data_IF_279579979690
#
_entry.id   IF_279579979690
#
_cell.length_a   1.000
_cell.length_b   1.000
_cell.length_c   1.000
_cell.angle_alpha   90.00
_cell.angle_beta   90.00
_cell.angle_gamma   90.00
#
_symmetry.space_group_name_H-M   'P 1'
#
loop_
_entity.id
_entity.type
_entity.pdbx_description
1 polymer ?
#
# COMPACT_ATOMS: atom_id res chain seq x y z
N UNK A 1 -5.10 -24.11 1.77
CA UNK A 1 -6.12 -23.69 2.73
C UNK A 1 -6.36 -24.25 3.89
N UNK A 2 -6.16 -24.70 5.05
CA UNK A 2 -5.53 -25.21 5.74
C UNK A 2 -4.37 -25.88 6.56
N UNK A 3 -4.26 -25.73 7.47
CA UNK A 3 -2.84 -26.98 8.23
C UNK A 3 -2.41 -27.99 7.43
N UNK A 4 -1.37 -27.88 7.02
CA UNK A 4 -0.95 -29.15 6.26
C UNK A 4 -0.85 -29.99 6.78
N UNK A 5 -1.68 -31.63 6.81
CA UNK A 5 -1.40 -32.68 7.63
C UNK A 5 -2.28 -32.17 8.36
N UNK A 6 -3.09 -31.30 8.94
CA UNK A 6 -4.48 -31.68 9.65
C UNK A 6 -6.01 -32.70 8.77
N UNK A 7 -6.05 -33.43 9.43
CA UNK A 7 -7.04 -34.23 8.61
C UNK A 7 -8.17 -33.92 8.98
N UNK A 8 -8.93 -33.28 8.02
CA UNK A 8 -10.59 -32.22 8.28
C UNK A 8 -11.59 -32.95 9.73
N UNK A 9 -11.27 -34.22 9.76
CA UNK A 9 -12.16 -35.33 10.48
C UNK A 9 -11.58 -35.40 11.95
N UNK A 10 -10.18 -34.61 12.31
CA UNK A 10 -9.44 -34.03 13.49
C UNK A 10 -9.98 -32.59 14.29
N UNK A 11 -10.57 -31.85 13.19
CA UNK A 11 -11.48 -30.51 13.13
C UNK A 11 -13.01 -30.82 14.04
N UNK A 12 -13.02 -31.34 15.34
CA UNK A 12 -14.25 -31.76 15.68
C UNK A 12 -15.78 -30.12 16.00
N UNK A 13 -16.81 -30.76 16.17
CA UNK A 13 -17.12 -29.62 16.21
C UNK A 13 -16.83 -28.69 18.41
N UNK A 14 -16.77 -30.07 18.74
CA UNK A 14 -15.97 -29.23 20.27
C UNK A 14 -15.27 -28.66 20.08
N UNK A 15 -14.10 -28.78 18.96
CA UNK A 15 -13.26 -27.63 18.96
C UNK A 15 -13.02 -26.39 18.22
N UNK A 16 -14.33 -26.63 17.64
CA UNK A 16 -14.46 -25.12 16.63
C UNK A 16 -15.34 -24.41 17.78
N UNK A 17 -16.51 -25.26 18.50
CA UNK A 17 -16.73 -24.25 19.56
C UNK A 17 -16.06 -23.76 20.43
N UNK A 18 -15.03 -24.29 20.69
CA UNK A 18 -14.05 -23.63 21.90
C UNK A 18 -13.32 -22.51 21.23
N UNK A 19 -13.31 -22.54 20.04
CA UNK A 19 -12.07 -21.09 18.77
C UNK A 19 -12.78 -20.67 19.04
N UNK A 20 -14.27 -20.46 18.43
CA UNK A 20 -15.38 -19.19 18.91
C UNK A 20 -15.65 -18.85 20.37
N UNK A 21 -15.66 -19.65 21.39
CA UNK A 21 -15.48 -19.33 22.65
C UNK A 21 -14.56 -18.07 23.42
N UNK A 22 -13.62 -18.19 21.90
CA UNK A 22 -12.66 -17.35 22.27
C UNK A 22 -12.48 -15.99 21.88
N UNK A 23 -13.43 -16.05 20.93
CA UNK A 23 -13.46 -14.82 19.65
C UNK A 23 -14.63 -13.96 20.77
N UNK A 24 -13.47 -12.77 21.21
CA UNK A 24 -14.15 -11.40 22.10
C UNK A 24 -14.79 -10.38 20.63
N UNK A 25 -14.35 -10.38 19.45
CA UNK A 25 -14.86 -9.57 18.16
C UNK A 25 -14.07 -9.83 16.93
N UNK A 26 -14.61 -9.75 15.84
CA UNK A 26 -14.62 -10.15 14.79
C UNK A 26 -14.52 -8.73 14.05
N UNK A 27 -14.15 -8.03 12.57
CA UNK A 27 -14.01 -7.05 11.69
C UNK A 27 -14.52 -5.93 12.89
N UNK A 28 -13.84 -5.43 14.51
CA UNK A 28 -14.23 -4.76 15.28
C UNK A 28 -13.94 -3.20 15.41
N UNK A 29 -14.15 -2.69 14.88
CA UNK A 29 -14.57 -1.07 14.76
C UNK A 29 -13.61 -1.00 16.23
N UNK A 30 -12.44 0.08 16.47
CA UNK A 30 -11.51 0.81 17.10
C UNK A 30 -11.30 2.01 16.97
N UNK A 31 -12.24 2.91 17.74
CA UNK A 31 -12.29 4.63 17.18
C UNK A 31 -11.87 5.13 18.92
N UNK A 32 -11.00 6.36 19.02
CA UNK A 32 -10.54 7.10 20.34
C UNK A 32 -12.09 7.40 20.77
N UNK A 33 -11.64 7.84 21.94
CA UNK A 33 -12.81 8.31 22.73
C UNK A 33 -13.24 9.61 22.28
N UNK A 34 -12.66 10.39 21.57
CA UNK A 34 -12.85 11.99 20.93
C UNK A 34 -12.55 11.50 19.28
N UNK A 35 -12.89 10.27 18.94
CA UNK A 35 -13.21 9.96 17.56
C UNK A 35 -12.27 10.32 16.33
N UNK A 36 -10.89 10.65 16.70
CA UNK A 36 -10.39 11.03 16.11
C UNK A 36 -9.18 9.61 15.02
N UNK A 37 -9.39 8.93 16.10
CA UNK A 37 -7.88 7.67 15.51
C UNK A 37 -9.18 6.93 15.55
N UNK A 38 -8.73 5.96 14.25
CA UNK A 38 -9.87 4.34 13.72
C UNK A 38 -8.75 3.70 13.74
N UNK A 39 -9.23 2.78 13.55
CA UNK A 39 -8.96 1.54 13.02
C UNK A 39 -9.95 0.08 13.07
N UNK A 40 -9.61 -0.78 12.17
CA UNK A 40 -10.81 -2.05 12.15
C UNK A 40 -9.76 -3.23 12.48
N UNK A 41 -10.21 -3.81 14.05
CA UNK A 41 -9.64 -5.20 14.31
C UNK A 41 -10.17 -6.19 13.34
N UNK A 42 -9.05 -7.35 12.68
CA UNK A 42 -9.43 -8.81 12.47
C UNK A 42 -10.01 -9.64 13.03
N UNK A 43 -9.66 -9.67 14.27
CA UNK A 43 -9.04 -10.35 15.68
C UNK A 43 -9.11 -9.98 16.80
N UNK A 44 -10.12 -9.80 17.90
CA UNK A 44 -9.47 -9.82 19.23
C UNK A 44 -9.98 -11.11 19.45
N UNK A 45 -9.12 -12.09 20.25
CA UNK A 45 -9.77 -12.78 21.40
C UNK A 45 -9.15 -12.97 22.69
N UNK A 46 -9.91 -14.14 23.70
CA UNK A 46 -9.29 -13.94 24.80
C UNK A 46 -7.67 -14.94 24.80
N UNK A 47 -6.93 -14.31 25.88
CA UNK A 47 -5.98 -15.10 25.79
C UNK A 47 -5.96 -16.07 27.17
N UNK A 48 -5.96 -17.35 27.02
CA UNK A 48 -5.66 -17.99 27.83
C UNK A 48 -4.73 -19.02 27.88
N UNK A 49 -4.76 -19.25 29.66
CA UNK A 49 -3.62 -20.45 29.79
C UNK A 49 -3.89 -21.62 29.07
N UNK A 50 -2.83 -22.70 29.94
CA UNK A 50 -3.13 -24.55 28.97
C UNK A 50 -4.51 -25.32 30.31
N UNK A 51 -4.68 -24.24 30.97
CA UNK A 51 -5.70 -24.42 31.87
C UNK A 51 -7.29 -24.03 31.78
N UNK A 52 -7.22 -22.95 30.61
CA UNK A 52 -8.43 -22.46 30.36
C UNK A 52 -8.18 -21.04 30.77
N UNK A 53 -7.33 -20.68 31.91
CA UNK A 53 -7.83 -19.44 32.20
C UNK A 53 -7.15 -18.06 31.72
N UNK A 54 -8.06 -17.00 31.87
CA UNK A 54 -7.85 -15.68 31.21
C UNK A 54 -6.47 -14.90 31.66
N UNK A 55 -5.75 -15.03 30.58
CA UNK A 55 -4.48 -14.42 30.97
C UNK A 55 -4.81 -12.88 30.51
N UNK A 56 -5.22 -12.45 29.19
CA UNK A 56 -5.23 -11.09 28.76
C UNK A 56 -6.30 -11.34 27.32
N UNK A 57 -5.79 -10.19 26.66
CA UNK A 57 -6.44 -10.01 25.62
C UNK A 57 -5.30 -10.14 24.38
N UNK A 58 -5.32 -10.93 23.03
CA UNK A 58 -5.05 -10.96 21.85
C UNK A 58 -5.41 -10.17 20.82
N UNK A 59 -4.87 -8.95 20.45
CA UNK A 59 -5.24 -8.37 19.05
C UNK A 59 -4.49 -9.42 18.02
N UNK A 60 -5.51 -9.77 17.38
CA UNK A 60 -4.63 -10.38 16.10
C UNK A 60 -4.99 -10.00 14.45
N UNK A 61 -3.54 -9.67 13.89
CA UNK A 61 -4.02 -9.36 12.36
C UNK A 61 -3.60 -10.04 11.23
N UNK A 62 -4.46 -10.55 10.40
CA UNK A 62 -4.15 -11.77 9.00
C UNK A 62 -3.63 -10.90 8.08
N UNK A 63 -2.46 -11.43 7.83
CA UNK A 63 -1.43 -11.02 6.86
C UNK A 63 -1.31 -12.25 5.79
N UNK A 64 -1.46 -11.98 4.53
CA UNK A 64 -1.37 -12.57 3.35
C UNK A 64 -0.32 -12.63 2.74
N UNK A 65 0.41 -11.84 2.85
CA UNK A 65 1.80 -10.76 2.12
C UNK A 65 3.13 -12.00 2.59
N UNK A 66 4.01 -11.60 2.14
CA UNK A 66 5.70 -12.12 2.68
C UNK A 66 5.90 -12.45 4.39
N UNK A 67 6.08 -13.65 4.77
CA UNK A 67 6.22 -13.46 6.62
C UNK A 67 7.39 -12.62 6.61
N UNK A 68 7.63 -11.98 8.11
CA UNK A 68 8.65 -11.16 8.27
C UNK A 68 10.47 -11.67 8.06
N UNK A 69 11.03 -11.43 8.06
CA UNK A 69 12.60 -11.75 8.33
C UNK A 69 13.36 -11.00 9.52
N UNK A 70 12.88 -12.16 10.65
CA UNK A 70 13.73 -12.06 12.08
C UNK A 70 13.04 -10.92 12.81
N UNK A 71 12.30 -8.77 12.08
CA UNK A 71 11.46 -9.23 13.06
C UNK A 71 10.34 -8.25 11.69
N UNK A 72 8.90 -7.68 12.43
CA UNK A 72 7.80 -7.03 12.11
C UNK A 72 8.70 -5.95 11.45
N UNK A 73 8.21 -5.47 9.97
CA UNK A 73 8.46 -4.23 9.27
C UNK A 73 7.54 -3.32 10.31
N UNK A 74 8.04 -2.12 10.47
CA UNK A 74 8.32 -0.73 11.25
C UNK A 74 6.32 -0.70 11.25
N UNK A 75 5.91 -0.53 10.27
CA UNK A 75 4.87 0.14 9.91
C UNK A 75 4.06 -0.98 10.21
N UNK A 76 3.54 -2.58 10.34
CA UNK A 76 3.17 -3.45 10.73
C UNK A 76 2.91 -3.14 12.03
N UNK A 77 4.25 -3.26 12.71
CA UNK A 77 4.71 -3.20 13.99
C UNK A 77 3.90 -1.98 14.90
N UNK A 78 3.54 -0.89 14.11
CA UNK A 78 3.11 0.35 14.93
C UNK A 78 1.47 0.67 14.74
N UNK A 79 1.17 -0.41 13.21
CA UNK A 79 0.02 -0.44 13.64
C UNK A 79 -0.81 -1.26 14.11
N UNK A 80 -0.53 -2.59 14.58
CA UNK A 80 -0.65 -3.16 15.53
C UNK A 80 -0.65 -2.55 17.04
N UNK A 81 0.45 -1.58 17.27
CA UNK A 81 0.57 -1.17 18.75
C UNK A 81 -0.39 0.29 18.72
N UNK A 82 -1.02 0.35 17.36
CA UNK A 82 -2.17 1.45 17.78
C UNK A 82 -3.53 0.89 17.91
N UNK A 83 -3.40 -0.49 17.23
CA UNK A 83 -4.42 -1.34 18.13
C UNK A 83 -4.88 -1.99 19.10
N UNK A 84 -4.00 -2.64 19.74
CA UNK A 84 -3.77 -2.44 21.23
C UNK A 84 -4.08 -0.78 21.75
N UNK A 85 -3.01 -0.27 21.60
CA UNK A 85 -2.96 1.31 22.46
C UNK A 85 -4.41 2.02 22.37
N UNK A 86 -5.01 1.91 21.57
CA UNK A 86 -7.15 2.27 21.51
C UNK A 86 -7.64 1.37 22.59
N UNK A 87 -7.50 0.19 22.13
CA UNK A 87 -8.67 -0.96 23.01
C UNK A 87 -8.09 -0.48 24.67
N UNK A 88 -6.66 -0.38 24.94
CA UNK A 88 -6.29 -0.04 25.71
C UNK A 88 -6.84 1.24 26.67
N UNK A 89 -6.47 1.95 25.94
CA UNK A 89 -6.93 3.65 26.00
C UNK A 89 -8.80 3.87 26.40
N UNK A 90 -9.54 2.69 25.70
CA UNK A 90 -10.69 2.66 25.59
C UNK A 90 -11.35 2.27 27.03
N UNK A 91 -10.51 1.07 27.51
CA UNK A 91 -10.89 -0.01 28.73
C UNK A 91 -9.89 0.28 29.70
N UNK A 92 -9.72 1.18 30.96
CA UNK A 92 -9.33 1.45 31.91
C UNK A 92 -8.82 0.15 33.15
N UNK A 93 -10.23 -1.11 32.89
CA UNK A 93 -9.92 -2.09 33.34
C UNK A 93 -9.34 -3.41 32.57
N UNK A 94 -8.98 -3.06 31.38
CA UNK A 94 -9.11 -4.45 30.25
C UNK A 94 -7.65 -5.13 30.92
N UNK A 95 -7.59 -6.73 30.52
CA UNK A 95 -6.49 -7.14 31.23
C UNK A 95 -5.27 -7.08 30.19
N UNK A 96 -4.18 -7.47 30.47
CA UNK A 96 -2.71 -7.19 29.69
C UNK A 96 -3.30 -7.56 28.06
N UNK A 97 -2.88 -6.67 27.06
CA UNK A 97 -3.36 -6.81 25.55
C UNK A 97 -1.74 -7.07 24.96
N UNK A 98 -1.55 -8.28 23.88
CA UNK A 98 -0.86 -8.07 23.13
C UNK A 98 -1.59 -8.30 21.40
N UNK A 99 -0.40 -7.73 20.92
CA UNK A 99 -1.01 -7.77 19.11
C UNK A 99 0.46 -8.24 18.95
N UNK A 100 -0.85 -9.35 17.70
CA UNK A 100 0.19 -10.19 16.87
C UNK A 100 -0.31 -10.12 15.32
N UNK A 101 1.25 -10.22 14.44
CA UNK A 101 0.23 -10.42 13.10
C UNK A 101 0.98 -11.83 12.36
N UNK A 102 -0.18 -12.47 12.15
CA UNK A 102 -0.64 -13.93 11.77
C UNK A 102 -0.78 -14.11 10.34
N UNK A 103 0.26 -14.84 9.78
CA UNK A 103 0.82 -14.52 8.56
C UNK A 103 0.66 -15.89 7.76
N UNK A 104 -0.31 -16.18 7.05
CA UNK A 104 -1.40 -17.65 6.37
C UNK A 104 -0.20 -18.23 5.30
N UNK A 105 0.73 -17.77 5.03
CA UNK A 105 1.71 -18.25 4.36
C UNK A 105 2.49 -19.06 4.49
N UNK A 106 2.82 -18.93 6.33
CA UNK A 106 3.81 -19.75 7.04
C UNK A 106 3.47 -20.31 8.42
N UNK A 107 2.18 -19.87 8.42
CA UNK A 107 1.41 -20.39 9.94
C UNK A 107 2.00 -19.72 10.90
N UNK A 108 3.11 -18.41 10.46
CA UNK A 108 4.02 -17.74 11.95
C UNK A 108 2.89 -16.69 12.50
N UNK A 109 3.35 -16.53 14.06
CA UNK A 109 2.60 -15.28 14.68
C UNK A 109 4.21 -14.25 14.96
N UNK A 110 3.61 -13.43 15.09
CA UNK A 110 4.89 -11.80 15.34
C UNK A 110 4.28 -11.43 16.17
N UNK A 111 4.84 -11.00 17.26
CA UNK A 111 4.58 -10.19 18.34
C UNK A 111 4.89 -8.52 17.90
N UNK A 112 3.79 -7.34 18.05
CA UNK A 112 4.20 -6.20 18.30
C UNK A 112 4.88 -5.45 19.53
N UNK A 113 5.91 -5.24 18.98
CA UNK A 113 7.38 -4.92 20.30
C UNK A 113 7.34 -3.46 20.65
N UNK A 114 6.96 -2.70 21.65
CA UNK A 114 7.17 -1.25 21.87
C UNK A 114 6.21 -0.81 22.43
N UNK A 115 6.85 0.59 23.00
CA UNK A 115 5.90 1.70 23.56
C UNK A 115 4.27 1.65 23.34
N UNK A 116 3.74 2.84 23.78
CA UNK A 116 2.57 3.12 23.46
C UNK A 116 2.42 3.75 22.18
N UNK A 117 1.68 4.06 21.18
CA UNK A 117 2.12 5.06 20.15
C UNK A 117 0.81 6.12 19.64
N UNK A 118 -0.30 6.32 20.59
CA UNK A 118 -1.41 6.86 20.08
C UNK A 118 -0.68 8.84 20.58
N UNK A 119 0.12 8.80 21.25
CA UNK A 119 0.95 10.68 21.05
C UNK A 119 1.07 10.58 19.72
N UNK A 120 2.39 9.79 19.12
CA UNK A 120 2.64 10.36 17.84
C UNK A 120 1.42 9.65 16.81
N UNK A 121 0.58 8.98 17.22
CA UNK A 121 -0.67 8.83 15.84
C UNK A 121 -1.36 10.15 15.61
N UNK A 122 -1.33 10.92 17.28
CA UNK A 122 -2.59 12.16 17.09
C UNK A 122 -1.11 13.13 16.88
N UNK A 123 -0.15 12.99 16.72
CA UNK A 123 0.82 13.78 15.94
C UNK A 123 0.48 13.98 14.47
N UNK A 124 0.91 12.76 14.02
CA UNK A 124 0.61 12.49 12.67
C UNK A 124 -1.00 12.87 12.06
N UNK A 125 -1.92 12.37 12.76
CA UNK A 125 -3.08 12.81 12.16
C UNK A 125 -3.58 14.32 12.20
N UNK A 126 -3.13 15.27 13.20
CA UNK A 126 -3.06 16.41 13.46
C UNK A 126 -2.11 17.34 12.07
N UNK A 127 -1.34 16.52 11.66
CA UNK A 127 -0.31 16.77 10.54
C UNK A 127 -0.93 16.83 8.97
N UNK A 128 -1.85 15.62 9.23
CA UNK A 128 -2.24 15.13 8.18
C UNK A 128 -3.77 15.54 7.67
N UNK A 129 -3.82 16.26 8.50
CA UNK A 129 -5.90 17.22 8.27
C UNK A 129 -5.76 17.68 6.86
N UNK A 130 -6.87 17.39 5.72
CA UNK A 130 -6.83 17.90 5.09
C UNK A 130 -6.77 19.07 4.67
N UNK A 131 -6.05 19.97 3.72
CA UNK A 131 -5.68 21.36 2.98
C UNK A 131 -5.13 21.36 1.88
N UNK A 132 -5.22 22.28 1.33
CA UNK A 132 -5.68 22.69 0.05
C UNK A 132 -4.02 22.78 -0.39
N UNK A 133 -3.22 22.90 0.13
CA UNK A 133 -1.44 22.58 0.45
C UNK A 133 -1.41 21.28 0.62
N UNK A 134 -0.61 20.39 -0.27
CA UNK A 134 0.01 19.08 -0.25
C UNK A 134 1.06 18.78 1.09
N UNK A 135 1.19 18.13 1.32
CA UNK A 135 2.35 17.19 2.86
C UNK A 135 3.67 17.82 2.47
N UNK A 136 4.74 18.43 2.91
CA UNK A 136 5.60 17.84 2.74
C UNK A 136 6.06 16.49 2.22
N UNK A 137 7.42 17.11 0.87
CA UNK A 137 7.09 15.61 0.91
C UNK A 137 8.83 14.98 1.22
N UNK A 138 8.64 13.59 1.73
CA UNK A 138 9.62 12.77 1.82
C UNK A 138 10.30 12.04 0.99
N UNK A 139 11.16 12.81 -0.47
CA UNK A 139 11.84 12.02 -0.95
C UNK A 139 12.57 10.52 -0.79
N UNK A 140 12.97 9.60 -0.84
CA UNK A 140 13.69 8.86 -0.59
C UNK A 140 13.71 7.47 -1.38
N UNK A 141 14.37 6.51 -0.88
CA UNK A 141 14.53 5.07 -1.39
C UNK A 141 13.70 4.01 -1.09
N UNK A 142 12.92 4.70 0.30
CA UNK A 142 12.16 3.92 0.63
C UNK A 142 10.36 4.62 0.80
N UNK A 143 10.54 5.55 -0.05
CA UNK A 143 9.32 6.77 -0.53
C UNK A 143 9.24 6.39 -2.23
N UNK A 144 9.70 7.08 -2.91
CA UNK A 144 10.09 7.72 -4.31
C UNK A 144 10.92 6.05 -5.00
N UNK A 145 11.35 5.66 -4.22
CA UNK A 145 12.32 4.06 -4.75
C UNK A 145 11.35 3.02 -4.76
N UNK A 146 9.77 2.80 -3.68
CA UNK A 146 9.51 2.61 -3.29
C UNK A 146 8.17 2.25 -4.07
N UNK A 147 6.97 1.65 -3.45
CA UNK A 147 6.22 1.66 -3.95
C UNK A 147 4.97 2.80 -3.08
N UNK A 148 4.49 3.95 -3.99
CA UNK A 148 3.94 5.65 -3.93
C UNK A 148 2.61 5.58 -5.21
N UNK A 149 1.38 5.62 -4.21
CA UNK A 149 0.35 5.77 -5.35
C UNK A 149 -0.02 7.00 -6.12
N UNK A 150 1.08 7.93 -5.43
CA UNK A 150 0.71 9.68 -5.93
C UNK A 150 2.04 9.48 -7.32
N UNK A 151 2.45 8.94 -7.42
CA UNK A 151 3.64 9.22 -8.47
C UNK A 151 3.34 9.91 -9.42
N UNK A 152 1.85 9.98 -10.54
CA UNK A 152 1.38 10.55 -11.71
C UNK A 152 1.60 12.32 -10.94
N UNK A 153 1.00 12.12 -10.42
CA UNK A 153 0.98 13.92 -9.60
C UNK A 153 1.99 14.31 -8.41
N UNK A 154 3.09 14.00 -8.05
CA UNK A 154 4.36 13.95 -7.29
C UNK A 154 5.79 14.37 -8.29
N UNK A 155 5.71 15.88 -8.50
CA UNK A 155 7.19 15.74 -9.16
C UNK A 155 8.14 15.77 -8.32
N UNK A 156 8.74 15.29 -7.14
CA UNK A 156 9.81 14.92 -6.11
C UNK A 156 9.68 13.45 -6.50
N UNK A 157 9.30 12.87 -6.64
CA UNK A 157 9.23 11.48 -7.47
C UNK A 157 9.88 11.26 -8.19
N UNK A 158 9.51 11.95 -8.94
CA UNK A 158 10.11 12.01 -10.69
C UNK A 158 11.46 12.30 -10.46
N UNK A 159 11.64 14.02 -9.79
CA UNK A 159 12.89 14.38 -10.08
C UNK A 159 13.83 13.46 -8.92
N UNK A 160 13.66 12.73 -8.13
CA UNK A 160 14.22 11.85 -7.07
C UNK A 160 14.37 10.77 -7.78
N UNK A 161 13.71 9.81 -9.32
CA UNK A 161 14.08 8.65 -9.39
C UNK A 161 15.31 8.93 -10.76
N UNK A 162 14.96 10.66 -11.20
CA UNK A 162 15.95 11.01 -12.39
C UNK A 162 17.40 11.07 -11.62
N UNK A 163 17.76 11.83 -10.83
CA UNK A 163 18.77 12.18 -10.09
C UNK A 163 19.71 10.66 -9.45
N UNK A 164 18.54 9.74 -9.18
CA UNK A 164 19.32 8.49 -9.03
C UNK A 164 18.98 7.32 -9.81
N UNK A 165 19.20 8.09 -11.14
CA UNK A 165 19.23 7.27 -12.50
C UNK A 165 18.64 6.22 -12.09
N UNK A 166 17.29 6.25 -12.27
CA UNK A 166 16.62 5.28 -12.06
C UNK A 166 15.04 4.90 -13.01
N UNK A 167 15.04 6.15 -14.09
CA UNK A 167 13.42 6.38 -14.17
C UNK A 167 13.96 5.09 -15.25
N UNK A 168 12.89 4.72 -16.15
CA UNK A 168 12.50 3.80 -17.24
C UNK A 168 13.35 2.73 -16.76
N UNK A 169 13.75 1.88 -16.14
CA UNK A 169 15.16 0.70 -15.75
C UNK A 169 14.01 0.01 -14.59
N UNK A 170 14.61 -1.13 -15.30
CA UNK A 170 13.87 -2.96 -14.19
C UNK A 170 12.81 -4.04 -15.31
N UNK A 171 12.69 -4.65 -14.59
CA UNK A 171 11.88 -5.53 -15.22
C UNK A 171 10.37 -4.73 -15.14
N UNK A 172 10.17 -4.39 -14.15
CA UNK A 172 8.70 -3.51 -14.32
C UNK A 172 9.22 -1.98 -13.70
N UNK A 173 8.73 -0.55 -14.43
CA UNK A 173 9.37 0.34 -14.14
C UNK A 173 8.19 1.02 -14.39
N UNK A 174 8.20 2.28 -13.66
CA UNK A 174 7.29 3.56 -13.93
C UNK A 174 7.93 4.66 -14.95
N UNK A 175 6.61 5.66 -15.58
CA UNK A 175 7.62 6.48 -16.57
C UNK A 175 7.09 7.33 -16.92
N UNK A 176 7.50 8.54 -17.68
CA UNK A 176 6.39 9.29 -18.15
C UNK A 176 6.41 9.46 -19.36
N UNK A 177 5.69 9.41 -20.16
CA UNK A 177 6.03 9.62 -21.77
C UNK A 177 5.05 10.28 -22.63
N UNK A 178 5.61 10.52 -23.82
CA UNK A 178 4.65 11.27 -24.75
C UNK A 178 3.97 10.48 -25.99
N UNK A 179 3.01 9.93 -25.82
CA UNK A 179 2.45 9.20 -26.95
C UNK A 179 2.56 10.01 -28.16
N UNK A 180 2.70 9.69 -29.29
CA UNK A 180 3.05 10.24 -30.78
C UNK A 180 2.22 9.75 -31.71
N UNK A 181 2.21 8.41 -31.63
CA UNK A 181 0.99 7.56 -32.11
C UNK A 181 0.31 6.27 -31.31
N UNK A 182 -0.72 6.02 -31.93
CA UNK A 182 -1.31 4.48 -31.12
C UNK A 182 -2.25 4.41 -32.70
N UNK A 183 -2.13 2.80 -32.61
CA UNK A 183 -2.89 2.15 -33.58
C UNK A 183 -3.52 1.32 -32.69
N UNK A 184 -5.03 1.66 -32.63
CA UNK A 184 -5.91 0.97 -32.02
C UNK A 184 -6.43 -0.77 -32.47
N UNK A 185 -6.15 -0.70 -33.72
CA UNK A 185 -6.34 -2.22 -34.52
C UNK A 185 -5.24 -3.32 -33.91
N UNK A 186 -4.55 -3.03 -33.72
CA UNK A 186 -2.79 -3.25 -32.91
C UNK A 186 -2.24 -3.55 -31.71
N UNK A 187 -3.26 -2.58 -31.05
CA UNK A 187 -2.92 -2.14 -29.53
C UNK A 187 -2.08 -1.64 -29.45
N UNK A 188 -1.23 -1.13 -29.68
CA UNK A 188 0.60 -0.75 -30.18
C UNK A 188 0.73 0.53 -29.89
N UNK A 189 1.24 1.38 -29.47
CA UNK A 189 1.98 2.67 -29.53
C UNK A 189 3.05 2.74 -29.67
N UNK A 190 4.15 4.32 -30.71
CA UNK A 190 5.08 4.93 -30.21
C UNK A 190 4.86 6.04 -29.16
N UNK A 191 5.85 5.68 -28.35
CA UNK A 191 6.15 6.96 -27.30
C UNK A 191 7.30 7.38 -27.48
N UNK A 192 7.55 8.52 -26.79
CA UNK A 192 8.83 8.99 -26.53
C UNK A 192 8.91 9.05 -24.98
N UNK A 193 9.72 8.43 -24.52
CA UNK A 193 10.48 8.64 -22.74
C UNK A 193 10.76 10.08 -22.48
N UNK A 194 10.19 10.54 -21.59
CA UNK A 194 10.50 11.72 -20.69
C UNK A 194 11.46 11.58 -19.65
N UNK A 195 12.15 12.94 -19.61
CA UNK A 195 12.81 13.32 -18.08
C UNK A 195 12.08 14.51 -17.38
N UNK A 196 12.39 15.16 -16.56
CA UNK A 196 12.14 16.15 -15.81
C UNK A 196 12.85 17.16 -16.08
N UNK A 197 11.98 18.09 -16.72
CA UNK A 197 12.61 19.60 -17.47
C UNK A 197 13.05 20.55 -16.40
N UNK A 198 11.84 20.36 -14.51
CA UNK A 198 12.09 21.22 -13.81
C UNK A 198 11.86 20.42 -12.78
N UNK A 199 11.78 21.61 -11.22
CA UNK A 199 11.30 21.19 -10.39
C UNK A 199 9.69 20.61 -9.95
N UNK A 200 9.04 21.41 -10.82
CA UNK A 200 7.65 21.46 -10.70
C UNK A 200 6.51 20.26 -11.85
N UNK A 201 7.92 19.72 -11.86
CA UNK A 201 7.29 18.36 -12.79
C UNK A 201 6.91 18.45 -14.39
N UNK A 202 7.49 19.80 -14.79
CA UNK A 202 7.78 19.99 -16.32
C UNK A 202 8.28 19.10 -17.47
N UNK A 203 8.33 18.70 -18.64
CA UNK A 203 8.23 17.23 -19.26
C UNK A 203 9.44 17.69 -20.36
N UNK A 204 10.51 16.62 -20.30
CA UNK A 204 11.33 17.07 -21.30
C UNK A 204 11.57 15.75 -22.02
N UNK A 205 11.07 16.18 -23.33
CA UNK A 205 11.06 14.70 -24.17
C UNK A 205 12.55 14.49 -24.38
N UNK A 206 12.89 13.29 -24.57
CA UNK A 206 14.54 12.40 -24.92
C UNK A 206 14.89 12.46 -25.90
N UNK A 207 14.32 12.40 -26.83
CA UNK A 207 14.22 12.23 -28.11
C UNK A 207 14.13 10.22 -28.27
N UNK A 208 13.94 9.47 -27.42
CA UNK A 208 13.91 8.36 -27.48
C UNK A 208 12.92 7.49 -27.47
N UNK A 209 12.59 7.20 -28.68
CA UNK A 209 11.37 6.05 -28.97
C UNK A 209 11.17 5.06 -28.32
N UNK A 210 10.28 4.59 -27.97
CA UNK A 210 9.54 3.21 -27.56
C UNK A 210 8.41 2.98 -28.46
N UNK A 211 8.77 1.34 -28.69
CA UNK A 211 6.77 0.66 -28.86
C UNK A 211 6.52 0.51 -27.59
N UNK A 212 5.30 0.16 -27.39
CA UNK A 212 4.24 0.04 -26.37
C UNK A 212 3.08 -1.11 -26.81
N UNK A 213 2.82 -2.36 -26.28
CA UNK A 213 2.02 -2.85 -26.45
C UNK A 213 1.07 -3.06 -25.70
N UNK A 214 -0.55 -2.62 -25.37
CA UNK A 214 -1.47 -2.25 -24.48
C UNK A 214 -2.36 -3.50 -24.58
N UNK A 215 -2.83 -4.21 -23.33
CA UNK A 215 -3.71 -5.14 -23.27
C UNK A 215 -4.37 -4.96 -22.07
N UNK A 216 -5.83 -5.47 -21.73
CA UNK A 216 -7.20 -5.21 -20.64
C UNK A 216 -7.05 -4.31 -20.26
N UNK A 217 -6.84 -3.59 -19.02
CA UNK A 217 -7.34 -2.36 -18.61
C UNK A 217 -6.54 -1.51 -19.24
N UNK A 218 -5.29 -2.07 -18.67
CA UNK A 218 -4.65 -0.69 -19.59
C UNK A 218 -4.70 -0.39 -20.88
N UNK A 219 -4.85 -0.90 -21.46
CA UNK A 219 -5.68 -0.69 -23.40
C UNK A 219 -6.79 0.21 -23.01
N UNK A 220 -7.53 0.28 -22.13
CA UNK A 220 -8.99 0.31 -21.85
C UNK A 220 -9.07 1.23 -21.30
N UNK A 221 -8.06 2.11 -20.07
CA UNK A 221 -7.71 2.86 -20.07
C UNK A 221 -6.91 4.21 -20.51
N UNK A 222 -6.09 3.61 -21.83
CA UNK A 222 -5.33 4.23 -22.45
C UNK A 222 -6.66 4.92 -23.34
N UNK A 223 -7.43 4.24 -24.27
CA UNK A 223 -8.49 4.33 -25.16
C UNK A 223 -9.38 5.58 -24.53
N UNK A 224 -9.68 5.31 -23.23
CA UNK A 224 -10.71 6.23 -22.40
C UNK A 224 -9.95 7.89 -22.43
N UNK A 225 -8.77 7.60 -22.03
CA UNK A 225 -7.88 9.09 -22.45
C UNK A 225 -7.78 9.58 -23.14
N UNK A 226 -7.59 8.91 -24.69
CA UNK A 226 -7.64 9.76 -25.85
C UNK A 226 -8.97 10.12 -26.39
N UNK A 227 -9.87 9.43 -25.99
CA UNK A 227 -11.58 9.33 -26.13
C UNK A 227 -12.13 11.21 -25.57
N UNK A 228 -12.00 10.91 -24.20
CA UNK A 228 -11.76 12.22 -23.41
C UNK A 228 -10.70 13.27 -24.23
N UNK A 229 -9.97 13.25 -25.28
CA UNK A 229 -9.59 14.35 -25.56
C UNK A 229 -8.13 14.55 -25.11
N UNK A 230 -7.06 14.06 -24.18
CA UNK A 230 -6.10 13.93 -23.87
C UNK A 230 -5.10 14.33 -24.25
N UNK A 231 -4.06 14.58 -24.46
CA UNK A 231 -2.90 15.44 -25.64
C UNK A 231 -1.78 15.40 -24.51
N UNK A 232 -1.35 15.47 -23.26
CA UNK A 232 -0.78 15.73 -22.61
C UNK A 232 0.25 14.46 -22.53
N UNK A 233 1.51 14.39 -21.33
CA UNK A 233 2.12 13.29 -21.11
C UNK A 233 1.55 12.43 -20.55
N UNK A 234 1.80 11.28 -20.11
CA UNK A 234 1.33 10.39 -19.65
C UNK A 234 2.03 9.30 -18.50
N UNK A 235 1.75 8.91 -17.55
CA UNK A 235 1.99 8.44 -16.17
C UNK A 235 1.99 7.15 -16.69
N UNK A 236 2.50 6.28 -16.63
CA UNK A 236 2.70 4.51 -16.85
C UNK A 236 3.19 4.23 -15.64
N UNK A 237 2.12 3.36 -15.16
CA UNK A 237 2.86 2.55 -13.86
C UNK A 237 3.00 1.19 -13.73
N UNK A 238 3.89 0.52 -13.60
CA UNK A 238 4.50 -0.76 -13.51
C UNK A 238 4.44 -1.32 -14.89
N UNK A 239 4.96 -0.84 -16.02
CA UNK A 239 4.77 -1.43 -17.46
C UNK A 239 6.11 -1.75 -16.84
N UNK A 240 6.17 -3.35 -17.99
CA UNK A 240 7.43 -3.86 -17.96
C UNK A 240 7.78 -3.68 -18.93
N UNK A 241 9.21 -3.12 -18.87
CA UNK A 241 10.06 -2.22 -19.62
C UNK A 241 11.33 -2.65 -20.64
N UNK A 242 11.56 -3.99 -19.92
CA UNK A 242 12.96 -5.02 -19.38
C UNK A 242 12.76 -6.06 -20.91
N UNK A 243 12.39 -4.79 -22.14
CA UNK A 243 11.46 -6.08 -23.62
C UNK A 243 11.83 -4.83 -24.53
N UNK A 244 12.17 -5.16 -25.93
CA UNK A 244 12.35 -3.96 -27.09
C UNK A 244 10.99 -3.29 -27.23
N UNK A 245 9.65 -4.10 -26.55
CA UNK A 245 8.46 -3.89 -27.02
C UNK A 245 8.10 -3.85 -25.64
N UNK A 246 7.49 -2.54 -24.92
CA UNK A 246 7.19 -2.44 -23.35
C UNK A 246 6.03 -2.82 -23.40
N UNK A 247 5.27 -3.82 -22.07
CA UNK A 247 3.91 -4.10 -22.02
C UNK A 247 3.59 -3.21 -21.09
N UNK A 248 1.98 -2.29 -21.43
CA UNK A 248 1.55 -2.27 -20.35
C UNK A 248 0.11 -2.76 -20.43
N UNK A 249 -0.14 -4.14 -19.40
CA UNK A 249 -1.15 -4.74 -19.22
C UNK A 249 -2.16 -4.53 -18.12
N UNK A 250 -3.30 -5.25 -17.42
CA UNK A 250 -4.15 -4.78 -16.53
C UNK A 250 -3.91 -4.64 -15.28
N UNK A 251 -2.51 -4.67 -14.64
CA UNK A 251 -2.41 -4.33 -13.70
C UNK A 251 -0.97 -2.85 -13.57
N UNK A 252 -1.33 -2.36 -15.30
CA UNK A 252 -0.58 -1.35 -15.25
C UNK A 252 -1.19 0.14 -14.92
N UNK A 253 -0.95 0.96 -14.26
CA UNK A 253 -1.67 2.35 -14.18
C UNK A 253 -1.55 3.07 -15.60
N UNK A 254 -2.72 3.45 -15.96
CA UNK A 254 -2.12 4.55 -17.55
C UNK A 254 -2.94 5.86 -16.84
N UNK A 255 -2.05 6.85 -16.72
CA UNK A 255 -3.11 8.25 -15.59
C UNK A 255 -2.02 9.56 -16.57
N UNK A 256 -2.89 11.07 -17.05
CA UNK A 256 -2.34 11.68 -17.42
C UNK A 256 -1.33 12.14 -16.28
N UNK A 257 -0.29 12.27 -16.58
CA UNK A 257 0.70 13.43 -15.79
C UNK A 257 0.73 14.51 -15.39
N UNK A 258 0.07 14.84 -13.89
CA UNK A 258 -0.69 16.03 -13.72
C UNK A 258 0.16 16.43 -12.28
N UNK A 259 1.23 16.76 -12.05
CA UNK A 259 1.59 17.77 -11.12
C UNK A 259 1.12 18.36 -10.30
N UNK A 260 0.81 18.19 -8.85
CA UNK A 260 0.16 19.29 -8.22
C UNK A 260 1.46 19.86 -7.05
N UNK A 261 1.21 21.27 -7.60
CA UNK A 261 2.36 21.98 -6.93
C UNK A 261 2.65 22.13 -5.44
N UNK A 262 3.67 22.39 -4.86
CA UNK A 262 3.85 22.49 -3.70
C UNK A 262 2.85 23.27 -2.67
N UNK A 263 2.56 24.63 -3.50
CA UNK A 263 1.56 25.77 -3.33
C UNK A 263 0.02 25.34 -2.93
N UNK A 264 0.03 24.19 -4.05
CA UNK A 264 -1.24 23.48 -3.60
C UNK A 264 -2.46 23.84 -4.95
N UNK A 265 -3.26 23.01 -5.02
CA UNK A 265 -3.93 23.44 -6.72
C UNK A 265 -4.53 25.02 -6.22
N UNK A 266 -4.38 25.87 -7.59
CA UNK A 266 -5.16 26.65 -7.36
C UNK A 266 -6.70 27.14 -8.04
#
# INVERSE_FOLDING_TARGET
VGVQGLAHDRVTIALWKKIQSLVIAVEGELVTKDGQLMGRLDLLLADVDDSGNLRGWLVADLKTGKPPQGKLKPEVNRQLRMYRDILLSNNEKAPPVQAQGWYTDTSSKWDAVGENVLEAAYEAWSATQPSDTPLEPTPGKSSCGGFCDWKAWCPHWWNWRHQNKSLHKGDFADGVVILHQYDEGRSTATVEECVPKDALGGVEPTGQMRTISFDGRGKEVLEALLDDGHQGPIFLGSAMMNREVWRVGPWCDVLPWNPIPDSGMS
#
